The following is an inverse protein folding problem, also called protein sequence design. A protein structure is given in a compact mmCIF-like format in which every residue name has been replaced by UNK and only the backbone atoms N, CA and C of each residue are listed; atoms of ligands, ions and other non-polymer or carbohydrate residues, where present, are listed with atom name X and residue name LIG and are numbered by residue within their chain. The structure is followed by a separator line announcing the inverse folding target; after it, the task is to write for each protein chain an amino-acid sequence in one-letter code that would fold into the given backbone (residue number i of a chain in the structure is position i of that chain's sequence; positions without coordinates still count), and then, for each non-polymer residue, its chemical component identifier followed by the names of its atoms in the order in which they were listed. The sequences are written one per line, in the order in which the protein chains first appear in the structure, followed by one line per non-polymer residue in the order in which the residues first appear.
data_IF_070395812116
#
_entry.id   IF_070395812116
#
_cell.length_a   1.000
_cell.length_b   1.000
_cell.length_c   1.000
_cell.angle_alpha   90.00
_cell.angle_beta   90.00
_cell.angle_gamma   90.00
#
_symmetry.space_group_name_H-M   'P 1'
#
loop_
_entity.id
_entity.type
_entity.pdbx_description
1 polymer ?
#
# COMPACT_ATOMS: atom_id res chain seq x y z
N UNK A 1 -9.71 -22.92 2.17
CA UNK A 1 -8.92 -21.10 2.32
C UNK A 1 -9.32 -20.54 1.35
N UNK A 2 -10.29 -19.47 1.28
CA UNK A 2 -10.37 -18.41 0.81
C UNK A 2 -9.39 -17.20 0.14
N UNK A 3 -8.54 -17.57 -0.47
CA UNK A 3 -7.33 -16.29 -1.17
C UNK A 3 -7.52 -15.21 -0.92
N UNK A 4 -6.39 -14.44 -0.55
CA UNK A 4 -6.53 -13.19 0.10
C UNK A 4 -6.66 -12.04 -1.14
N UNK A 5 -7.97 -11.48 -1.61
CA UNK A 5 -7.84 -10.45 -1.76
C UNK A 5 -8.03 -8.70 -1.95
N UNK A 6 -7.10 -8.14 -2.59
CA UNK A 6 -7.36 -6.55 -2.40
C UNK A 6 -8.74 -5.89 -2.83
N UNK A 7 -8.56 -4.80 -1.65
CA UNK A 7 -9.60 -4.04 -2.05
C UNK A 7 -11.16 -4.21 -1.10
N UNK A 8 -11.06 -5.25 -0.92
CA UNK A 8 -12.41 -5.72 -0.40
C UNK A 8 -13.18 -5.09 0.99
N UNK A 9 -12.18 -3.96 1.51
CA UNK A 9 -13.34 -3.63 3.03
C UNK A 9 -14.45 -2.95 1.98
N UNK A 10 -13.96 -2.31 0.30
CA UNK A 10 -15.44 -1.87 -0.20
C UNK A 10 -16.24 -2.18 -0.85
N UNK A 11 -16.38 -3.70 -0.31
CA UNK A 11 -17.84 -4.36 -0.06
C UNK A 11 -18.36 -4.34 0.85
N UNK A 12 -18.06 -3.81 2.11
CA UNK A 12 -18.18 -3.98 3.38
C UNK A 12 -18.80 -2.26 3.36
N UNK A 13 -18.87 -1.28 3.18
CA UNK A 13 -19.28 -0.31 3.12
C UNK A 13 -20.16 0.05 4.18
N UNK A 14 -21.45 -0.69 4.48
CA UNK A 14 -22.49 -0.70 5.14
C UNK A 14 -22.53 -1.00 6.30
N UNK A 15 -21.40 -2.00 7.08
CA UNK A 15 -20.80 -1.84 8.00
C UNK A 15 -19.86 -1.60 8.68
N UNK A 16 -19.23 -0.72 7.61
CA UNK A 16 -18.26 0.68 8.05
C UNK A 16 -19.18 1.67 8.74
N UNK A 17 -20.52 1.86 7.98
CA UNK A 17 -21.17 3.23 8.42
C UNK A 17 -21.79 3.13 9.60
N UNK A 18 -22.08 1.47 10.19
CA UNK A 18 -22.70 1.49 11.67
C UNK A 18 -21.34 1.59 12.27
N UNK A 19 -20.32 1.37 12.07
CA UNK A 19 -18.98 1.85 13.15
C UNK A 19 -18.87 3.25 13.51
N UNK A 20 -18.72 4.26 12.05
CA UNK A 20 -18.34 5.92 12.28
C UNK A 20 -18.97 6.41 11.31
N UNK A 21 -19.06 7.34 11.53
CA UNK A 21 -19.75 8.50 10.97
C UNK A 21 -18.19 9.63 10.23
N UNK A 22 -17.21 9.29 10.44
CA UNK A 22 -16.46 9.49 9.71
C UNK A 22 -16.38 9.64 8.16
N UNK A 23 -16.80 10.83 7.66
CA UNK A 23 -16.69 11.09 6.01
C UNK A 23 -15.25 10.69 5.27
N UNK A 24 -14.23 11.13 6.10
CA UNK A 24 -12.67 10.68 5.47
C UNK A 24 -12.59 8.93 5.02
N UNK A 25 -12.76 8.84 6.56
CA UNK A 25 -12.99 6.77 6.68
C UNK A 25 -13.43 6.12 5.60
N UNK A 26 -14.71 6.64 5.28
CA UNK A 26 -15.92 6.01 4.81
C UNK A 26 -15.34 6.61 3.02
N UNK A 27 -15.04 7.89 2.74
CA UNK A 27 -14.46 7.81 1.26
C UNK A 27 -13.00 6.50 0.92
N UNK A 28 -11.81 6.64 1.98
CA UNK A 28 -10.62 5.99 2.11
C UNK A 28 -11.40 4.24 1.49
N UNK A 29 -11.99 4.00 2.30
CA UNK A 29 -12.78 2.49 2.28
C UNK A 29 -13.42 2.68 1.08
N UNK A 30 -13.99 3.14 0.20
CA UNK A 30 -14.72 2.91 -0.61
C UNK A 30 -13.46 3.19 -2.29
N UNK A 31 -12.16 3.59 -1.57
CA UNK A 31 -11.40 4.27 -2.65
C UNK A 31 -9.99 5.47 -2.69
N UNK A 32 -9.17 5.37 -1.72
CA UNK A 32 -8.25 6.48 -1.67
C UNK A 32 -7.94 7.27 -2.70
N UNK A 33 -8.46 8.52 -2.40
CA UNK A 33 -7.41 9.33 -3.38
C UNK A 33 -6.40 10.01 -2.56
N UNK A 34 -5.33 9.97 -3.48
CA UNK A 34 -4.29 10.26 -2.89
C UNK A 34 -4.23 12.05 -3.03
N UNK A 35 -3.65 12.55 -2.15
CA UNK A 35 -3.75 14.41 -2.12
C UNK A 35 -2.75 14.73 -2.83
N UNK A 36 -2.74 14.58 -4.43
CA UNK A 36 -1.32 15.26 -4.45
C UNK A 36 -1.65 16.89 -4.76
N UNK A 37 -0.30 17.63 -4.44
CA UNK A 37 -0.66 18.95 -4.67
C UNK A 37 -0.11 19.54 -5.81
N UNK A 38 0.55 18.97 -6.53
CA UNK A 38 0.69 19.05 -7.62
C UNK A 38 0.61 17.83 -8.88
N UNK A 39 0.24 18.38 -10.03
CA UNK A 39 0.17 17.21 -11.23
C UNK A 39 1.64 16.08 -10.91
N UNK A 40 1.65 15.67 -10.74
CA UNK A 40 2.76 14.41 -11.14
C UNK A 40 3.46 14.14 -12.42
N UNK A 41 4.31 15.07 -13.28
CA UNK A 41 4.53 15.17 -14.58
C UNK A 41 5.91 14.57 -14.27
N UNK A 42 6.32 13.72 -15.23
CA UNK A 42 7.63 13.14 -15.46
C UNK A 42 8.12 13.15 -16.92
N UNK A 43 9.29 13.83 -16.78
CA UNK A 43 10.22 14.31 -18.04
C UNK A 43 10.64 13.06 -18.59
N UNK A 44 11.36 11.79 -17.81
CA UNK A 44 12.10 11.08 -18.63
C UNK A 44 11.69 9.42 -17.56
N UNK A 45 11.50 8.43 -18.49
CA UNK A 45 11.49 7.21 -17.62
C UNK A 45 12.80 6.73 -16.87
N UNK A 46 12.21 6.74 -15.56
CA UNK A 46 13.27 6.47 -14.61
C UNK A 46 14.22 4.91 -14.79
N UNK A 47 15.40 4.95 -14.65
CA UNK A 47 16.16 3.81 -14.55
C UNK A 47 15.62 2.63 -13.85
N UNK A 48 15.88 1.92 -14.65
CA UNK A 48 15.15 -0.10 -14.27
C UNK A 48 16.89 -0.73 -14.09
N UNK A 49 16.64 -1.14 -13.11
CA UNK A 49 17.83 -2.14 -13.40
C UNK A 49 17.51 -3.90 -14.14
N UNK A 50 18.75 -4.17 -14.39
CA UNK A 50 18.38 -5.71 -15.34
C UNK A 50 18.82 -6.94 -14.01
N UNK A 51 17.62 -7.57 -13.62
CA UNK A 51 18.28 -8.32 -12.71
C UNK A 51 18.52 -10.01 -13.58
N UNK A 52 19.46 -10.51 -13.13
CA UNK A 52 19.85 -11.46 -13.58
C UNK A 52 19.29 -13.20 -12.14
N UNK A 53 19.04 -14.23 -12.77
CA UNK A 53 19.08 -15.62 -11.68
C UNK A 53 18.40 -15.37 -10.76
N UNK A 54 18.63 -16.04 -9.43
CA UNK A 54 17.35 -15.93 -8.42
C UNK A 54 16.75 -14.62 -7.93
N UNK A 55 17.07 -13.59 -8.63
CA UNK A 55 17.14 -11.94 -8.05
C UNK A 55 15.70 -11.75 -9.18
N UNK A 56 15.83 -12.34 -10.66
CA UNK A 56 14.63 -12.54 -11.48
C UNK A 56 13.81 -13.16 -10.96
N UNK A 57 14.01 -14.17 -10.61
CA UNK A 57 12.49 -15.34 -10.43
C UNK A 57 12.33 -15.06 -8.85
N UNK A 58 12.45 -14.51 -8.23
CA UNK A 58 11.75 -13.56 -6.88
C UNK A 58 11.20 -12.47 -7.27
N UNK A 59 11.76 -11.59 -8.48
CA UNK A 59 10.24 -10.55 -8.65
C UNK A 59 9.52 -11.06 -9.72
N UNK A 60 9.60 -11.92 -10.43
CA UNK A 60 8.63 -12.73 -11.69
C UNK A 60 7.41 -12.89 -10.24
N UNK A 61 7.91 -14.15 -9.36
CA UNK A 61 7.32 -14.95 -8.48
C UNK A 61 6.08 -13.68 -7.68
N UNK A 62 7.10 -12.71 -7.23
CA UNK A 62 5.97 -11.49 -6.54
C UNK A 62 5.05 -10.74 -7.28
N UNK A 63 5.51 -10.62 -8.42
CA UNK A 63 4.85 -10.01 -9.90
C UNK A 63 3.52 -10.98 -9.34
N UNK A 64 3.74 -12.29 -10.15
CA UNK A 64 2.98 -13.01 -10.33
C UNK A 64 1.96 -12.90 -8.79
N UNK A 65 2.54 -13.35 -7.58
CA UNK A 65 1.70 -13.21 -6.43
C UNK A 65 0.51 -11.92 -6.35
N UNK A 66 1.20 -10.73 -6.31
CA UNK A 66 0.86 -9.44 -6.20
C UNK A 66 -0.64 -9.53 -7.31
N UNK A 67 -0.12 -9.91 -8.63
CA UNK A 67 -1.49 -9.91 -10.01
C UNK A 67 -2.79 -11.35 -9.14
N UNK A 68 -2.03 -11.98 -8.76
CA UNK A 68 -3.14 -13.30 -8.12
C UNK A 68 -4.20 -12.92 -6.84
N UNK A 69 -3.22 -11.64 -6.13
CA UNK A 69 -4.34 -10.90 -5.05
C UNK A 69 -5.23 -9.63 -5.81
N UNK A 70 -5.16 -9.64 -6.74
CA UNK A 70 -5.30 -7.92 -7.70
C UNK A 70 -4.72 -6.99 -6.92
N UNK A 71 -3.82 -6.75 -6.38
CA UNK A 71 -3.41 -5.61 -5.81
C UNK A 71 -2.48 -4.57 -6.88
N UNK A 72 -2.06 -5.38 -8.03
CA UNK A 72 -1.98 -5.08 -9.14
C UNK A 72 -2.36 -5.67 -10.54
N UNK A 73 -2.57 -4.83 -11.46
CA UNK A 73 -2.73 -5.09 -12.48
C UNK A 73 -1.89 -4.84 -14.22
N UNK A 74 -2.30 -5.62 -14.80
CA UNK A 74 -1.45 -5.56 -15.74
C UNK A 74 -1.78 -3.88 -16.68
N UNK A 75 -1.12 -2.78 -17.12
CA UNK A 75 -0.98 -1.54 -17.45
C UNK A 75 -0.40 -1.38 -18.80
N UNK A 76 -0.62 -0.52 -19.60
CA UNK A 76 -0.12 0.03 -20.78
C UNK A 76 0.28 0.99 -20.92
N UNK A 77 1.64 1.36 -21.55
CA UNK A 77 1.87 2.52 -21.97
C UNK A 77 1.03 3.77 -22.03
N UNK A 78 0.36 5.05 -21.15
CA UNK A 78 -0.50 5.71 -21.40
C UNK A 78 0.33 7.41 -21.54
N UNK A 79 0.04 8.37 -22.37
CA UNK A 79 -0.08 9.71 -22.36
C UNK A 79 -0.26 10.27 -20.54
N UNK A 80 0.48 10.62 -20.09
CA UNK A 80 0.39 10.86 -18.53
C UNK A 80 0.75 10.36 -17.50
N UNK A 81 0.96 9.15 -17.84
CA UNK A 81 1.60 8.09 -17.06
C UNK A 81 2.83 8.71 -15.98
N UNK A 82 3.05 7.91 -14.94
CA UNK A 82 4.18 7.72 -13.71
C UNK A 82 4.51 6.94 -13.29
N UNK A 83 5.75 6.53 -13.73
CA UNK A 83 6.58 5.42 -14.08
C UNK A 83 7.68 5.31 -12.35
N UNK A 84 7.26 4.78 -11.66
CA UNK A 84 8.17 4.08 -10.18
C UNK A 84 9.14 2.80 -10.55
N UNK A 85 10.80 2.96 -10.35
CA UNK A 85 10.65 1.97 -10.58
C UNK A 85 11.00 1.28 -9.29
N UNK A 86 11.33 0.11 -9.27
CA UNK A 86 11.26 -1.44 -8.23
C UNK A 86 12.95 -1.35 -8.02
N UNK A 87 13.28 -1.62 -6.64
CA UNK A 87 14.89 -2.63 -5.98
C UNK A 87 14.22 -3.32 -5.10
N UNK A 88 15.62 -4.15 -5.31
CA UNK A 88 15.14 -5.44 -4.20
C UNK A 88 16.34 -4.90 -2.63
N UNK A 89 16.10 -5.25 -1.73
CA UNK A 89 16.53 -5.38 -0.63
C UNK A 89 16.71 -6.53 0.16
N UNK A 90 17.90 -6.80 0.84
CA UNK A 90 17.67 -7.66 1.45
C UNK A 90 16.97 -8.16 2.60
N UNK A 91 16.22 -9.61 2.57
CA UNK A 91 15.58 -9.64 4.31
C UNK A 91 16.55 -10.57 5.06
N UNK A 92 16.82 -10.28 6.26
CA UNK A 92 17.11 -11.27 7.06
C UNK A 92 16.56 -13.41 6.60
N UNK A 93 17.76 -13.81 6.94
CA UNK A 93 17.21 -15.21 6.73
C UNK A 93 17.43 -15.85 4.61
N UNK A 94 18.25 -15.19 4.11
CA UNK A 94 18.43 -15.12 2.68
C UNK A 94 17.29 -14.65 1.56
N UNK A 95 16.26 -14.05 1.82
CA UNK A 95 14.83 -13.82 0.88
C UNK A 95 15.06 -12.25 0.73
N UNK A 96 14.25 -12.13 -0.12
CA UNK A 96 14.36 -10.05 -0.94
C UNK A 96 12.91 -9.78 -0.58
N UNK A 97 13.10 -8.16 -0.40
CA UNK A 97 11.98 -7.43 -0.48
C UNK A 97 11.80 -6.73 -1.96
N UNK A 98 10.76 -6.76 -2.63
CA UNK A 98 10.86 -6.23 -3.70
C UNK A 98 10.23 -4.83 -2.91
N UNK A 99 10.58 -3.66 -3.59
CA UNK A 99 10.39 -2.41 -2.91
C UNK A 99 10.03 -1.27 -4.20
N UNK A 100 8.86 -0.92 -4.52
CA UNK A 100 8.63 0.42 -5.49
C UNK A 100 8.85 1.58 -4.91
N UNK A 101 9.83 2.14 -5.36
CA UNK A 101 10.22 3.74 -5.39
C UNK A 101 9.40 4.48 -5.83
N UNK A 102 8.82 5.02 -4.64
CA UNK A 102 7.99 6.24 -4.64
C UNK A 102 8.37 7.84 -4.67
N UNK A 103 9.58 7.49 -4.67
CA UNK A 103 10.52 8.89 -4.29
C UNK A 103 10.00 9.91 -4.75
N UNK A 104 10.26 9.99 -5.63
CA UNK A 104 9.20 11.75 -6.56
C UNK A 104 8.11 11.37 -6.90
N UNK A 105 7.63 10.10 -6.65
CA UNK A 105 5.82 10.67 -6.27
C UNK A 105 5.52 11.36 -5.74
N UNK A 106 6.20 10.91 -4.43
CA UNK A 106 5.74 11.46 -3.13
C UNK A 106 5.81 13.11 -2.99
N UNK A 107 6.79 13.41 -3.75
CA UNK A 107 7.53 15.20 -3.82
C UNK A 107 6.13 15.56 -4.51
N UNK A 108 5.08 15.08 -4.76
CA UNK A 108 3.85 15.65 -5.64
C UNK A 108 2.84 14.99 -4.47
N UNK A 109 3.30 14.73 -3.30
CA UNK A 109 1.77 14.36 -2.59
C UNK A 109 1.98 15.27 -1.19
N UNK A 110 0.94 15.90 -0.52
CA UNK A 110 0.67 16.80 -0.08
C UNK A 110 0.57 16.19 1.26
N UNK A 111 2.07 16.32 2.06
CA UNK A 111 2.25 16.09 3.45
C UNK A 111 1.22 16.22 4.60
N UNK A 112 0.71 15.17 5.34
CA UNK A 112 -0.46 15.52 6.62
C UNK A 112 0.64 15.14 7.20
N UNK A 113 0.04 16.48 8.47
CA UNK A 113 0.69 16.13 9.38
C UNK A 113 -0.21 14.75 10.89
N UNK A 114 0.31 13.90 10.15
CA UNK A 114 -0.89 13.08 11.21
C UNK A 114 0.46 12.51 12.75
N UNK A 115 -0.26 12.93 13.83
CA UNK A 115 0.50 11.66 14.77
C UNK A 115 -0.85 10.67 15.24
N UNK A 116 0.26 9.68 15.08
CA UNK A 116 0.62 8.98 16.61
C UNK A 116 0.46 8.68 17.78
N UNK A 117 -0.70 7.98 18.53
CA UNK A 117 -0.07 8.05 19.79
C UNK A 117 0.92 7.18 20.19
N UNK A 118 1.31 7.63 21.33
CA UNK A 118 3.00 6.82 21.76
C UNK A 118 2.80 5.70 22.32
N UNK A 119 3.65 4.69 22.65
CA UNK A 119 3.47 3.32 23.23
C UNK A 119 3.57 3.87 24.62
N UNK A 120 3.90 5.10 25.17
CA UNK A 120 3.60 5.63 26.85
C UNK A 120 2.16 5.73 26.80
N UNK A 121 1.66 6.68 26.03
CA UNK A 121 0.11 6.67 26.09
C UNK A 121 -0.75 5.17 26.31
N UNK A 122 -0.44 4.52 24.88
CA UNK A 122 -1.08 3.29 25.05
C UNK A 122 -1.01 2.51 26.85
N UNK A 123 0.40 2.34 27.11
CA UNK A 123 0.77 1.67 28.05
C UNK A 123 -0.22 2.55 29.77
N UNK A 124 -0.26 3.86 29.57
CA UNK A 124 -0.64 4.53 30.26
C UNK A 124 -2.28 3.89 30.30
N UNK A 125 -2.81 3.15 29.43
CA UNK A 125 -4.34 3.03 29.50
C UNK A 125 -4.36 1.61 29.93
N UNK A 126 -3.62 1.08 30.26
CA UNK A 126 -3.37 -0.62 30.51
C UNK A 126 -3.55 -0.69 32.32
N UNK A 127 -4.69 -1.74 32.62
CA UNK A 127 -4.41 -1.75 33.83
C UNK A 127 -3.38 -3.22 34.10
N UNK A 128 -3.03 -2.77 35.84
CA UNK A 128 -2.35 -4.47 36.45
C UNK A 128 -2.65 -5.31 36.24
N UNK A 129 -2.21 -6.44 35.29
CA UNK A 129 -2.76 -7.82 35.76
C UNK A 129 -3.57 -8.22 34.67
N UNK A 130 -3.89 -6.75 33.70
CA UNK A 130 -4.65 -7.43 32.32
C UNK A 130 -3.93 -8.50 31.16
N UNK A 131 -4.86 -9.40 30.70
CA UNK A 131 -4.68 -9.97 29.93
C UNK A 131 -4.60 -9.37 28.55
N UNK A 132 -3.44 -9.76 27.72
CA UNK A 132 -3.52 -8.92 26.36
C UNK A 132 -3.12 -9.61 25.26
N UNK A 133 -3.47 -9.38 24.25
CA UNK A 133 -3.54 -10.21 22.85
C UNK A 133 -2.88 -9.36 21.52
N UNK A 134 -2.09 -9.96 20.65
CA UNK A 134 -1.24 -9.21 19.53
C UNK A 134 -2.02 -9.92 18.39
N UNK A 135 -2.47 -8.49 17.53
CA UNK A 135 -2.88 -9.34 15.93
C UNK A 135 -1.65 -8.48 14.91
N UNK A 136 -1.17 -9.00 14.01
CA UNK A 136 -0.73 -8.76 13.44
C UNK A 136 -1.81 -8.86 11.71
N UNK A 137 -1.96 -7.81 10.98
CA UNK A 137 -2.50 -7.73 9.99
C UNK A 137 -1.54 -8.00 8.97
N UNK A 138 -1.62 -9.25 8.46
CA UNK A 138 -0.87 -9.90 7.02
C UNK A 138 -1.61 -8.94 6.00
N UNK A 139 -0.79 -7.99 4.48
CA UNK A 139 -1.34 -7.60 3.55
C UNK A 139 -2.51 -6.48 3.73
N UNK A 140 -2.09 -5.66 5.12
CA UNK A 140 -3.31 -5.03 6.13
C UNK A 140 -2.99 -3.55 4.30
N UNK A 141 -2.19 -2.94 3.97
CA UNK A 141 -2.34 -2.11 3.30
C UNK A 141 -2.96 -2.48 1.88
N UNK A 142 -3.14 -3.44 1.52
CA UNK A 142 -3.96 -3.79 0.12
C UNK A 142 -5.38 -4.19 0.52
N UNK A 143 -5.65 -3.98 1.99
CA UNK A 143 -7.03 -4.20 2.06
C UNK A 143 -7.92 -2.44 1.53
N UNK A 144 -7.26 -1.31 1.54
CA UNK A 144 -7.65 -0.41 1.05
C UNK A 144 -7.49 -0.42 -0.05
N UNK A 145 -8.41 0.19 -1.18
CA UNK A 145 -8.48 0.14 -2.62
C UNK A 145 -7.80 1.67 -2.90
N UNK A 146 -7.18 1.31 -3.69
CA UNK A 146 -6.73 3.06 -4.78
C UNK A 146 -7.80 3.41 -5.40
N UNK A 147 -7.99 4.95 -5.44
CA UNK A 147 -9.31 5.34 -6.19
C UNK A 147 -9.21 5.06 -7.85
N UNK A 148 -9.51 4.89 -8.67
CA UNK A 148 -9.63 4.23 -10.08
C UNK A 148 -8.67 5.84 -10.76
N UNK A 149 -8.92 7.23 -10.44
CA UNK A 149 -8.44 8.20 -11.14
C UNK A 149 -7.28 8.14 -11.01
N UNK A 150 -6.55 7.69 -9.52
CA UNK A 150 -4.98 7.62 -9.78
C UNK A 150 -4.01 6.05 -9.79
N UNK A 151 -5.22 5.76 -10.94
CA UNK A 151 -4.48 3.98 -11.26
C UNK A 151 -3.37 4.24 -12.19
N UNK A 152 -3.13 5.24 -12.83
CA UNK A 152 -2.51 5.87 -14.00
C UNK A 152 -0.96 6.23 -13.65
#
# INVERSE_FOLDING_TARGET
AVAFQAGQIAHCIDAWKEITMDLEILTSVSGEIIPFSTIPLQGNVPFQPVWKGPKCNFIDNEILSLLNKGVIIPSQHKPGEFISPIFLCDKRGSSFRMILNLKTLNEHVQYHHFKMETVETVASMMTLGCFMASIDLKDAYYCVPVSKKHQK
#
